data_IF_025392536311
#
_entry.id   IF_025392536311
#
_cell.length_a   1.000
_cell.length_b   1.000
_cell.length_c   1.000
_cell.angle_alpha   90.00
_cell.angle_beta   90.00
_cell.angle_gamma   90.00
#
_symmetry.space_group_name_H-M   'P 1'
#
loop_
_entity.id
_entity.type
_entity.pdbx_description
1 polymer ?
#
# COMPACT_ATOMS: atom_id res chain seq x y z
N UNK A 1 41.82 -1.60 3.76
CA UNK A 1 40.84 -1.98 2.81
C UNK A 1 39.68 -2.70 3.78
N UNK A 2 39.25 -2.26 4.65
CA UNK A 2 37.61 -3.30 5.40
C UNK A 2 36.36 -3.59 4.20
N UNK A 3 36.61 -4.81 3.76
CA UNK A 3 35.84 -5.22 2.96
C UNK A 3 34.42 -4.97 3.30
N UNK A 4 33.54 -3.94 2.66
CA UNK A 4 31.96 -4.01 2.59
C UNK A 4 31.45 -5.61 2.81
N UNK A 5 30.84 -5.98 3.58
CA UNK A 5 29.89 -7.00 3.47
C UNK A 5 28.81 -6.50 2.86
N UNK A 6 28.37 -6.97 1.33
CA UNK A 6 27.31 -6.37 0.64
C UNK A 6 26.00 -7.47 1.63
N UNK A 7 25.45 -7.07 2.48
CA UNK A 7 24.56 -7.78 3.13
C UNK A 7 23.31 -7.79 1.80
N UNK A 8 23.16 -8.80 1.07
CA UNK A 8 22.48 -9.05 0.25
C UNK A 8 20.79 -8.79 1.32
N UNK A 9 20.11 -7.46 0.77
CA UNK A 9 18.62 -7.46 1.56
C UNK A 9 17.65 -8.46 0.71
N UNK A 10 17.44 -9.27 1.78
CA UNK A 10 16.40 -10.35 1.39
C UNK A 10 15.09 -9.83 0.86
N UNK A 11 13.78 -9.80 0.52
CA UNK A 11 12.88 -9.99 0.75
C UNK A 11 11.37 -9.77 1.78
N UNK A 12 11.30 -9.01 2.15
CA UNK A 12 9.98 -9.17 3.66
C UNK A 12 8.98 -9.30 2.69
N UNK A 13 8.43 -10.32 3.36
CA UNK A 13 7.17 -10.88 2.98
C UNK A 13 6.26 -11.66 3.71
N UNK A 14 5.10 -10.72 4.19
CA UNK A 14 4.83 -11.47 5.26
C UNK A 14 3.13 -12.40 4.94
N UNK A 15 2.71 -11.74 3.64
CA UNK A 15 1.43 -12.69 3.24
C UNK A 15 1.90 -13.36 1.70
N UNK A 16 1.31 -14.32 1.30
CA UNK A 16 1.80 -14.80 -0.19
C UNK A 16 0.37 -14.84 -0.54
N UNK A 17 0.36 -14.13 -2.53
CA UNK A 17 -0.74 -14.13 -3.37
C UNK A 17 -2.05 -14.81 -3.03
N UNK A 18 -2.11 -16.12 -2.06
CA UNK A 18 -3.42 -16.97 -1.60
C UNK A 18 -4.02 -16.35 -0.43
N UNK A 19 -2.92 -15.17 0.33
CA UNK A 19 -3.74 -14.69 1.36
C UNK A 19 -2.96 -15.25 2.81
N UNK A 20 -1.98 -16.76 2.50
CA UNK A 20 -1.78 -17.39 3.54
C UNK A 20 0.06 -16.09 4.44
N UNK A 21 -0.40 -16.88 5.90
CA UNK A 21 0.66 -16.15 6.08
C UNK A 21 1.93 -16.58 5.78
N UNK A 22 3.16 -15.77 5.64
CA UNK A 22 4.13 -16.60 5.31
C UNK A 22 5.26 -15.93 5.72
N UNK A 23 4.91 -14.84 7.01
CA UNK A 23 6.49 -14.19 7.65
C UNK A 23 5.76 -13.90 8.87
N UNK A 24 6.47 -13.00 9.78
CA UNK A 24 5.94 -12.57 11.05
C UNK A 24 5.40 -11.21 10.94
N UNK A 25 3.53 -11.48 11.62
CA UNK A 25 2.87 -10.27 11.25
C UNK A 25 3.24 -9.43 12.17
N UNK A 26 3.19 -8.29 12.18
CA UNK A 26 3.60 -7.00 13.32
C UNK A 26 2.19 -7.28 14.12
N UNK A 27 2.18 -7.64 15.64
CA UNK A 27 1.10 -7.58 16.37
C UNK A 27 0.30 -6.76 16.98
N UNK A 28 0.42 -5.57 16.65
CA UNK A 28 -0.30 -4.38 16.61
C UNK A 28 -0.94 -4.17 15.27
N UNK A 29 -1.21 -5.00 14.41
CA UNK A 29 -2.31 -5.22 13.69
C UNK A 29 -3.31 -5.66 14.12
N UNK A 30 -4.44 -4.91 14.38
CA UNK A 30 -5.71 -5.96 14.81
C UNK A 30 -6.54 -5.90 13.84
N UNK A 31 -7.72 -6.82 13.55
CA UNK A 31 -8.60 -7.16 12.52
C UNK A 31 -9.00 -5.74 12.07
N UNK A 32 -9.88 -5.08 13.23
CA UNK A 32 -10.82 -3.71 12.94
C UNK A 32 -9.36 -2.85 12.43
N UNK A 33 -8.45 -2.85 12.14
CA UNK A 33 -7.52 -1.91 11.84
C UNK A 33 -6.98 -2.46 10.47
N UNK A 34 -6.74 -3.74 10.40
CA UNK A 34 -6.93 -4.45 9.06
C UNK A 34 -7.71 -4.33 7.87
N UNK A 35 -9.14 -4.37 8.68
CA UNK A 35 -10.62 -3.76 8.10
C UNK A 35 -10.41 -2.44 7.26
N UNK A 36 -10.27 -1.27 8.14
CA UNK A 36 -10.53 0.08 7.97
C UNK A 36 -9.15 0.13 6.78
N UNK A 37 -7.73 -0.50 7.02
CA UNK A 37 -6.94 -0.45 5.97
C UNK A 37 -7.05 -0.56 4.34
N UNK A 38 -8.25 -1.93 4.66
CA UNK A 38 -8.60 -2.62 3.49
C UNK A 38 -9.89 -1.61 2.88
N UNK A 39 -10.23 -0.68 3.45
CA UNK A 39 -11.42 -0.42 2.98
C UNK A 39 -11.00 1.40 2.57
N UNK A 40 -10.03 1.30 2.99
CA UNK A 40 -9.45 2.75 2.54
C UNK A 40 -8.81 2.47 1.22
N UNK A 41 -7.82 1.44 1.33
CA UNK A 41 -7.28 1.02 -0.28
C UNK A 41 -8.19 0.96 -1.26
N UNK A 42 -9.32 0.55 -0.83
CA UNK A 42 -10.72 0.22 -1.80
C UNK A 42 -10.96 1.50 -2.49
N UNK A 43 -11.26 2.73 -1.00
CA UNK A 43 -11.56 4.08 -1.19
C UNK A 43 -10.81 4.48 -2.26
N UNK A 44 -9.58 4.37 -2.42
CA UNK A 44 -8.13 4.95 -3.22
C UNK A 44 -8.20 4.57 -4.66
N UNK A 45 -8.49 3.29 -4.76
CA UNK A 45 -8.76 2.81 -6.13
C UNK A 45 -10.30 3.30 -6.82
N UNK A 46 -11.31 3.59 -5.76
CA UNK A 46 -12.61 4.68 -6.09
C UNK A 46 -12.74 5.53 -7.26
N UNK A 47 -11.14 6.40 -6.14
CA UNK A 47 -11.43 7.72 -6.29
C UNK A 47 -10.64 7.67 -7.64
N UNK A 48 -9.38 6.89 -7.69
CA UNK A 48 -8.80 6.98 -8.92
C UNK A 48 -9.55 6.75 -9.97
N UNK A 49 -10.07 5.86 -10.19
CA UNK A 49 -11.21 5.33 -11.26
C UNK A 49 -11.88 6.72 -11.62
N UNK A 50 -12.59 7.54 -10.71
CA UNK A 50 -13.05 8.66 -11.20
C UNK A 50 -12.85 9.96 -11.45
N UNK A 51 -11.45 9.61 -10.83
CA UNK A 51 -10.53 10.66 -11.11
C UNK A 51 -10.03 10.75 -12.97
N UNK A 52 -9.88 9.19 -13.52
CA UNK A 52 -9.55 9.10 -14.44
C UNK A 52 -10.60 9.25 -15.97
N UNK A 53 -12.06 9.48 -15.44
CA UNK A 53 -12.92 9.60 -15.81
C UNK A 53 -13.47 11.12 -15.87
N UNK A 54 -12.75 11.45 -15.36
CA UNK A 54 -13.19 13.25 -14.99
C UNK A 54 -12.13 14.44 -15.67
N UNK A 55 -11.17 13.93 -15.51
CA UNK A 55 -9.35 14.56 -15.85
C UNK A 55 -9.57 14.55 -17.23
N UNK A 56 -9.70 13.83 -18.43
CA UNK A 56 -10.06 14.14 -19.87
C UNK A 56 -11.12 15.09 -19.94
N UNK A 57 -12.20 15.51 -19.00
CA UNK A 57 -13.20 16.36 -19.49
C UNK A 57 -12.90 17.38 -18.75
N UNK A 58 -11.85 17.95 -19.03
CA UNK A 58 -11.28 19.46 -18.17
C UNK A 58 -11.56 19.96 -17.02
N UNK A 59 -12.97 19.03 -16.66
CA UNK A 59 -13.42 18.60 -14.74
C UNK A 59 -12.44 18.73 -14.12
N UNK A 60 -11.31 18.36 -14.19
CA UNK A 60 -10.57 18.22 -12.95
C UNK A 60 -8.64 18.75 -13.51
N UNK A 61 -7.44 18.76 -13.06
CA UNK A 61 -6.47 19.23 -13.54
C UNK A 61 -5.98 17.45 -14.08
N UNK A 62 -4.69 17.69 -14.54
CA UNK A 62 -4.01 16.34 -14.73
C UNK A 62 -3.55 15.42 -13.90
N UNK A 63 -4.23 13.91 -14.10
CA UNK A 63 -3.92 13.33 -12.53
C UNK A 63 -3.33 11.83 -13.39
N UNK A 64 -2.52 11.81 -11.94
CA UNK A 64 -1.61 10.83 -12.11
C UNK A 64 -2.43 9.61 -11.45
N UNK A 65 -2.62 7.90 -11.84
CA UNK A 65 -3.48 7.43 -11.35
C UNK A 65 -1.99 6.25 -10.64
N UNK A 66 -2.59 5.73 -9.46
CA UNK A 66 -1.46 5.04 -8.67
C UNK A 66 -2.22 3.38 -8.83
N UNK A 67 -2.84 2.61 -9.61
CA UNK A 67 -2.77 1.85 -9.53
C UNK A 67 -1.95 0.77 -8.82
N UNK A 68 -2.13 -0.44 -8.22
CA UNK A 68 -1.41 -0.84 -7.67
C UNK A 68 -0.30 -0.71 -6.67
N UNK A 69 -0.58 0.83 -6.34
CA UNK A 69 0.36 1.26 -5.33
C UNK A 69 -0.65 1.93 -4.12
N UNK A 70 -1.92 1.34 -3.76
CA UNK A 70 -2.30 1.36 -2.89
C UNK A 70 -2.29 1.00 -1.59
N UNK A 71 -1.93 0.21 -1.17
CA UNK A 71 -1.44 -0.74 -0.21
C UNK A 71 0.42 -0.43 0.41
N UNK A 72 1.10 0.44 -0.30
CA UNK A 72 2.14 1.04 -0.01
C UNK A 72 1.73 2.58 0.14
N UNK A 73 0.69 3.15 0.18
CA UNK A 73 0.23 4.40 0.55
C UNK A 73 -0.55 4.54 1.61
N UNK A 74 -1.60 3.77 1.84
CA UNK A 74 -2.41 3.63 2.80
C UNK A 74 -1.33 3.13 3.96
N UNK A 75 -0.59 2.20 4.13
CA UNK A 75 0.45 1.14 4.92
C UNK A 75 1.11 2.04 5.77
N UNK A 76 1.73 2.96 4.75
CA UNK A 76 2.93 4.18 5.33
C UNK A 76 2.29 5.33 6.18
N UNK A 77 0.64 5.72 5.72
CA UNK A 77 -0.02 6.59 6.54
C UNK A 77 -0.40 6.29 7.88
N UNK A 78 -1.19 5.09 8.16
CA UNK A 78 -1.22 4.33 9.38
C UNK A 78 0.35 3.95 10.20
N UNK A 79 1.12 3.76 9.89
CA UNK A 79 2.24 4.00 10.50
C UNK A 79 2.40 4.69 10.84
N UNK A 80 2.67 6.01 10.88
CA UNK A 80 2.72 7.47 11.00
C UNK A 80 1.68 7.61 12.01
N UNK A 81 0.58 7.17 11.86
CA UNK A 81 -0.26 7.93 12.86
C UNK A 81 -0.37 7.17 14.22
N UNK A 82 1.14 6.79 14.37
CA UNK A 82 1.02 5.58 16.12
C UNK A 82 1.83 6.17 17.18
#
# INVERSE_FOLDING_TARGET
>A
MSSDSHSEIGFLQVLDPEGAVVGEPDPTLTNDLLVAMMRDMVKARVFDEWMLKIHPLGMASRYAPCEGQEASMIGSVYSTSS
#
